data_IF_280043923356
#
_entry.id   IF_280043923356
#
_cell.length_a   1.000
_cell.length_b   1.000
_cell.length_c   1.000
_cell.angle_alpha   90.00
_cell.angle_beta   90.00
_cell.angle_gamma   90.00
#
_symmetry.space_group_name_H-M   'P 1'
#
loop_
_entity.id
_entity.type
_entity.pdbx_description
1 polymer ?
#
# COMPACT_ATOMS: atom_id res chain seq x y z
N UNK A 1 20.06 9.48 28.43
CA UNK A 1 19.57 10.76 28.79
C UNK A 1 17.77 10.58 28.23
N UNK A 2 17.02 10.82 29.00
CA UNK A 2 15.61 10.73 28.55
C UNK A 2 15.27 11.08 26.80
N UNK A 3 15.98 12.35 26.36
CA UNK A 3 15.81 12.65 25.00
C UNK A 3 16.17 11.77 24.10
N UNK A 4 17.27 10.68 24.06
CA UNK A 4 18.20 9.54 24.05
C UNK A 4 17.27 8.76 23.24
N UNK A 5 16.50 8.42 24.66
CA UNK A 5 15.50 6.85 24.52
C UNK A 5 14.51 7.48 23.78
N UNK A 6 14.14 8.57 23.59
CA UNK A 6 13.10 8.89 22.64
C UNK A 6 13.18 8.44 21.44
N UNK A 7 14.23 9.46 20.64
CA UNK A 7 15.01 8.91 19.63
C UNK A 7 14.87 7.97 18.94
N UNK A 8 15.68 6.97 19.85
CA UNK A 8 15.31 5.56 19.49
C UNK A 8 14.43 5.11 19.26
N UNK A 9 13.76 4.93 20.26
CA UNK A 9 12.38 4.84 20.08
C UNK A 9 11.18 5.13 18.52
N UNK A 10 10.97 6.44 18.74
CA UNK A 10 10.99 7.06 17.63
C UNK A 10 11.03 6.43 16.30
N UNK A 11 12.41 6.34 15.95
CA UNK A 11 13.72 5.52 15.22
C UNK A 11 12.46 4.00 14.38
N UNK A 12 12.74 3.47 15.65
CA UNK A 12 11.81 1.78 15.69
C UNK A 12 10.58 1.93 15.24
N UNK A 13 9.74 3.42 15.61
CA UNK A 13 8.88 2.93 15.65
C UNK A 13 8.65 3.23 13.47
N UNK A 14 9.42 4.39 13.38
CA UNK A 14 9.23 4.81 11.74
C UNK A 14 9.47 3.52 10.84
N UNK A 15 10.64 2.72 11.61
CA UNK A 15 11.81 1.66 10.55
C UNK A 15 10.50 0.79 10.59
N UNK A 16 9.59 0.19 11.79
CA UNK A 16 8.75 -0.99 11.27
C UNK A 16 7.91 -0.29 10.54
N UNK A 17 6.70 0.77 10.17
CA UNK A 17 6.13 1.29 9.63
C UNK A 17 6.54 1.61 7.93
N UNK A 18 8.14 1.87 8.00
CA UNK A 18 8.28 1.35 6.33
C UNK A 18 8.56 0.39 5.88
N UNK A 19 9.03 -0.63 6.83
CA UNK A 19 9.03 -2.25 6.73
C UNK A 19 7.07 -2.60 6.10
N UNK A 20 6.50 -2.36 7.02
CA UNK A 20 4.92 -2.64 6.40
C UNK A 20 4.55 -1.92 5.34
N UNK A 21 4.94 -0.72 5.14
CA UNK A 21 4.58 -0.33 3.33
C UNK A 21 5.45 -0.71 2.44
N UNK A 22 6.61 -1.11 2.51
CA UNK A 22 7.59 -2.30 1.87
C UNK A 22 6.87 -3.72 1.81
N UNK A 23 6.21 -4.21 2.87
CA UNK A 23 5.20 -5.69 2.37
C UNK A 23 4.02 -4.99 1.90
N UNK A 24 3.33 -4.44 2.44
CA UNK A 24 1.51 -4.37 2.10
C UNK A 24 1.38 -3.28 1.04
N UNK A 25 2.24 -2.65 0.37
CA UNK A 25 1.82 -1.63 -0.76
C UNK A 25 1.21 -2.72 -1.69
N UNK A 26 0.52 -2.51 -2.58
CA UNK A 26 -0.61 -3.54 -3.69
C UNK A 26 -0.60 -2.14 -4.80
N UNK A 27 -0.37 -2.48 -6.03
CA UNK A 27 -0.74 -2.22 -6.82
C UNK A 27 -1.83 -2.24 -7.90
N UNK A 28 -2.49 -1.53 -8.39
CA UNK A 28 -3.26 -2.03 -9.61
C UNK A 28 -2.89 -0.93 -11.33
N UNK A 29 -3.15 -2.12 -11.81
CA UNK A 29 -2.88 -1.76 -13.67
C UNK A 29 -3.71 -1.02 -13.85
N UNK A 30 -3.76 0.46 -14.61
CA UNK A 30 -4.61 1.45 -15.37
C UNK A 30 -4.35 1.12 -16.02
N UNK A 31 -5.41 1.21 -17.15
CA UNK A 31 -5.56 1.34 -18.92
C UNK A 31 -4.17 2.10 -19.64
N UNK A 32 -3.79 2.84 -19.00
CA UNK A 32 -2.82 3.80 -19.42
C UNK A 32 -1.30 3.07 -19.13
N UNK A 33 -1.08 2.09 -18.57
CA UNK A 33 0.06 1.47 -18.08
C UNK A 33 0.82 1.52 -16.71
N UNK A 34 -0.04 2.59 -16.00
CA UNK A 34 -0.04 3.12 -14.68
C UNK A 34 0.14 2.24 -13.50
N UNK A 35 1.01 2.05 -12.76
CA UNK A 35 0.43 0.99 -11.66
C UNK A 35 -0.03 2.24 -10.37
N UNK A 36 -1.00 1.97 -9.90
CA UNK A 36 -0.99 3.08 -9.07
C UNK A 36 -1.64 2.09 -7.73
N UNK A 37 -0.67 3.06 -6.59
CA UNK A 37 -1.12 2.48 -4.62
C UNK A 37 -2.29 3.29 -4.03
N UNK A 38 -2.57 3.25 -3.17
CA UNK A 38 -2.75 4.01 -2.06
C UNK A 38 -2.73 4.13 -0.57
N UNK A 39 -1.84 4.21 0.22
CA UNK A 39 -1.82 3.94 1.67
C UNK A 39 -1.91 4.73 2.62
N UNK A 40 -1.89 4.74 3.76
CA UNK A 40 -2.01 6.02 4.53
C UNK A 40 -1.17 5.09 5.90
N UNK A 41 0.12 5.51 6.04
CA UNK A 41 0.97 5.00 6.68
C UNK A 41 0.72 6.51 8.27
N UNK A 42 1.02 5.32 9.38
CA UNK A 42 1.31 6.45 10.60
C UNK A 42 2.39 7.53 10.44
N UNK A 43 3.90 7.35 9.82
CA UNK A 43 4.97 8.41 9.78
C UNK A 43 4.22 8.62 8.00
N UNK A 44 5.66 9.89 7.25
CA UNK A 44 6.17 9.72 6.63
C UNK A 44 7.29 9.11 5.90
N UNK A 45 6.91 8.30 5.61
CA UNK A 45 8.14 6.88 5.23
C UNK A 45 7.95 6.93 3.50
N UNK A 46 7.36 7.82 2.63
CA UNK A 46 7.55 7.74 1.15
C UNK A 46 8.70 8.07 0.56
N UNK A 47 9.03 9.04 1.50
CA UNK A 47 10.57 9.17 1.30
C UNK A 47 11.80 7.91 1.40
N UNK A 48 11.47 7.24 2.37
CA UNK A 48 12.25 6.27 2.90
C UNK A 48 11.64 4.74 2.09
N UNK A 49 10.72 4.44 1.77
CA UNK A 49 10.47 3.59 0.83
C UNK A 49 10.80 3.79 -0.74
N UNK A 50 11.36 5.01 -1.39
CA UNK A 50 11.20 4.89 -2.42
C UNK A 50 12.32 4.68 -3.54
N UNK A 51 14.04 4.07 -2.55
CA UNK A 51 14.64 3.49 -2.82
C UNK A 51 14.46 2.09 -3.15
N UNK A 52 13.10 1.29 -2.64
CA UNK A 52 13.05 -0.25 -2.46
C UNK A 52 12.04 -0.11 -4.04
N UNK A 53 11.41 0.60 -4.05
CA UNK A 53 10.50 0.40 -5.17
C UNK A 53 10.73 0.80 -6.68
N UNK A 54 11.55 1.84 -6.81
CA UNK A 54 12.13 2.09 -8.04
C UNK A 54 12.92 0.54 -7.95
N UNK A 55 13.80 0.02 -7.68
CA UNK A 55 14.89 -0.88 -7.46
C UNK A 55 14.30 -2.10 -8.14
N UNK A 56 12.88 -2.52 -7.52
CA UNK A 56 12.34 -3.71 -7.71
C UNK A 56 10.79 -3.73 -8.78
N UNK A 57 10.96 -1.86 -9.60
CA UNK A 57 9.89 -1.85 -10.37
C UNK A 57 10.51 -1.06 -11.47
N UNK A 58 11.25 -1.31 -11.91
CA UNK A 58 12.51 0.15 -13.01
C UNK A 58 11.98 -0.23 -14.07
N UNK A 59 10.99 -1.21 -14.68
CA UNK A 59 10.38 -1.58 -15.84
C UNK A 59 9.13 -0.76 -15.83
N UNK A 60 8.28 -0.63 -15.08
CA UNK A 60 6.90 -0.21 -14.66
C UNK A 60 6.78 1.62 -14.29
N UNK A 61 5.68 2.12 -14.50
CA UNK A 61 5.56 3.79 -14.29
C UNK A 61 4.84 3.31 -13.30
N UNK A 62 4.99 4.00 -11.80
CA UNK A 62 4.03 4.03 -10.72
C UNK A 62 3.81 4.78 -9.91
N UNK A 63 2.96 4.89 -9.21
CA UNK A 63 2.41 6.06 -8.43
C UNK A 63 2.09 5.67 -6.78
N UNK A 64 2.84 5.88 -5.96
CA UNK A 64 2.18 5.47 -4.11
C UNK A 64 1.79 6.57 -3.74
N UNK A 65 0.44 6.65 -3.31
CA UNK A 65 0.02 8.15 -2.86
C UNK A 65 -0.21 8.02 -1.58
N UNK A 66 0.08 8.70 -0.66
CA UNK A 66 -0.39 8.72 0.88
C UNK A 66 -1.63 9.50 1.27
N UNK A 67 -2.73 9.08 1.16
CA UNK A 67 -4.26 9.71 1.32
C UNK A 67 -4.12 11.00 2.41
N UNK A 68 -3.24 10.60 3.57
CA UNK A 68 -3.22 11.06 4.49
C UNK A 68 -2.55 12.62 4.69
N UNK A 69 -1.82 12.37 3.80
CA UNK A 69 -0.39 13.81 3.75
C UNK A 69 -0.61 14.39 2.44
N UNK A 70 -1.67 13.66 1.31
CA UNK A 70 -1.98 14.67 0.40
C UNK A 70 -0.74 14.70 -0.42
N UNK A 71 0.26 13.12 -0.79
CA UNK A 71 1.04 13.65 -1.75
C UNK A 71 1.53 12.31 -2.37
N UNK A 72 2.12 12.13 -2.92
CA UNK A 72 2.54 10.67 -3.90
C UNK A 72 4.00 10.62 -4.18
N UNK A 73 4.49 9.85 -4.76
CA UNK A 73 6.06 9.77 -5.32
C UNK A 73 5.41 8.67 -6.54
N UNK A 74 5.93 9.65 -7.96
CA UNK A 74 5.51 9.07 -9.28
C UNK A 74 6.38 9.01 -9.76
N UNK A 75 6.89 7.39 -10.19
CA UNK A 75 7.88 6.80 -10.49
C UNK A 75 7.94 6.97 -12.86
N UNK A 76 8.47 7.98 -13.38
CA UNK A 76 8.59 8.36 -14.80
C UNK A 76 9.30 7.54 -15.51
N UNK A 77 10.04 5.88 -14.71
CA UNK A 77 11.21 5.43 -15.79
C UNK A 77 12.43 5.72 -15.60
N UNK A 78 12.37 6.88 -15.12
CA UNK A 78 13.92 7.68 -15.45
C UNK A 78 14.08 8.45 -13.67
N UNK A 79 13.52 9.12 -12.92
CA UNK A 79 13.07 9.52 -12.15
C UNK A 79 12.05 9.63 -11.29
N UNK A 80 12.12 9.51 -10.18
CA UNK A 80 10.66 9.86 -8.68
C UNK A 80 10.76 11.10 -8.88
N UNK A 81 9.37 11.58 -8.52
CA UNK A 81 8.49 13.11 -9.00
C UNK A 81 7.80 13.02 -7.52
N UNK A 82 8.00 13.88 -6.76
CA UNK A 82 7.16 14.29 -5.60
C UNK A 82 5.50 14.88 -6.22
N UNK A 83 4.32 14.26 -6.19
CA UNK A 83 3.07 15.06 -6.69
C UNK A 83 2.46 14.98 -5.91
N UNK A 84 1.34 16.71 -5.88
CA UNK A 84 0.10 16.29 -5.03
C UNK A 84 -1.03 16.09 -6.17
N UNK A 85 -1.87 15.84 -5.40
CA UNK A 85 -3.51 15.32 -5.99
C UNK A 85 -4.77 15.68 -4.98
N UNK A 86 -5.53 16.10 -5.99
CA UNK A 86 -6.69 16.36 -4.85
C UNK A 86 -7.20 14.97 -4.77
N UNK A 87 -7.14 14.98 -3.38
CA UNK A 87 -7.98 13.24 -2.65
C UNK A 87 -8.80 12.75 -3.27
N UNK A 88 -9.94 13.21 -3.87
CA UNK A 88 -10.92 13.19 -4.89
C UNK A 88 -10.71 12.86 -5.96
N UNK A 89 -9.38 12.77 -6.82
CA UNK A 89 -9.22 12.44 -7.64
C UNK A 89 -8.46 11.40 -7.96
N UNK A 90 -8.35 10.60 -7.12
CA UNK A 90 -7.77 9.03 -7.25
C UNK A 90 -9.03 8.08 -6.82
N UNK A 91 -9.70 8.03 -5.79
CA UNK A 91 -10.65 7.31 -4.70
C UNK A 91 -11.74 7.86 -4.85
N UNK A 92 -13.04 7.58 -5.04
CA UNK A 92 -14.52 8.20 -5.02
C UNK A 92 -15.17 7.42 -3.73
N UNK A 93 -14.28 6.48 -3.13
CA UNK A 93 -14.68 5.70 -1.81
C UNK A 93 -13.68 5.91 -0.64
N UNK A 94 -13.23 7.06 -0.36
CA UNK A 94 -12.28 7.80 0.35
C UNK A 94 -12.99 7.59 2.39
N UNK A 95 -14.38 8.42 2.00
CA UNK A 95 -15.26 7.74 2.95
C UNK A 95 -15.69 6.66 3.34
N UNK A 96 -15.71 5.92 2.29
CA UNK A 96 -16.46 4.78 2.55
C UNK A 96 -15.18 3.65 2.43
N UNK A 97 -14.79 3.66 3.91
CA UNK A 97 -13.41 2.86 3.81
C UNK A 97 -13.51 1.42 4.19
N UNK A 98 -13.60 0.50 3.01
CA UNK A 98 -13.74 -1.20 3.49
C UNK A 98 -12.95 -1.29 2.06
N UNK A 99 -12.86 -0.59 1.01
CA UNK A 99 -11.91 -0.79 -0.21
C UNK A 99 -11.79 0.53 -1.00
N UNK A 100 -10.52 0.23 -1.93
CA UNK A 100 -10.00 1.39 -2.94
C UNK A 100 -11.11 0.95 -4.17
N UNK A 101 -11.60 2.19 -4.64
CA UNK A 101 -12.55 2.33 -5.55
C UNK A 101 -11.89 3.42 -6.75
N UNK A 102 -10.18 3.20 -7.27
CA UNK A 102 -9.79 3.56 -8.30
C UNK A 102 -10.94 4.79 -9.45
N UNK A 103 -10.55 6.11 -9.11
CA UNK A 103 -11.36 6.64 -10.43
C UNK A 103 -10.87 6.53 -11.35
N UNK A 104 -9.54 5.93 -11.70
CA UNK A 104 -8.77 5.84 -13.25
C UNK A 104 -9.74 4.20 -13.50
N UNK A 105 -9.84 4.39 -15.40
CA UNK A 105 -10.10 2.78 -15.82
C UNK A 105 -9.21 2.27 -15.38
N UNK A 106 -9.62 1.27 -14.70
CA UNK A 106 -8.27 -0.18 -14.37
C UNK A 106 -8.34 -0.98 -15.69
N UNK A 107 -7.21 -2.18 -15.84
CA UNK A 107 -6.79 -2.44 -16.85
C UNK A 107 -8.16 -3.65 -17.12
N UNK A 108 -8.49 -4.53 -18.10
CA UNK A 108 -9.59 -5.13 -18.02
C UNK A 108 -8.93 -6.72 -17.35
N UNK A 109 -7.49 -7.24 -17.39
CA UNK A 109 -7.43 -8.21 -16.75
C UNK A 109 -6.94 -8.11 -15.12
N UNK A 110 -6.84 -6.34 -14.43
CA UNK A 110 -6.97 -6.55 -13.19
C UNK A 110 -8.08 -7.32 -12.43
N UNK A 111 -8.90 -7.54 -13.02
CA UNK A 111 -10.06 -8.55 -12.20
C UNK A 111 -9.82 -9.69 -12.01
N UNK A 112 -9.25 -10.01 -13.50
CA UNK A 112 -7.91 -11.89 -13.08
C UNK A 112 -6.87 -11.69 -12.25
N UNK A 113 -6.28 -10.78 -12.22
CA UNK A 113 -5.20 -10.27 -11.31
C UNK A 113 -5.19 -10.61 -9.60
N UNK A 114 -6.15 -9.98 -9.17
CA UNK A 114 -7.36 -9.54 -8.42
C UNK A 114 -8.08 -11.44 -8.02
N UNK A 115 -8.37 -11.63 -8.78
CA UNK A 115 -8.99 -13.37 -8.52
C UNK A 115 -7.55 -14.49 -8.23
N UNK A 116 -6.93 -14.80 -9.47
CA UNK A 116 -5.87 -15.63 -9.18
C UNK A 116 -5.08 -15.20 -8.16
N UNK A 117 -4.45 -13.58 -6.96
CA UNK A 117 -4.21 -13.49 -5.63
C UNK A 117 -4.61 -14.02 -4.73
N UNK A 118 -6.26 -13.86 -4.87
CA UNK A 118 -7.13 -14.36 -3.63
C UNK A 118 -6.77 -15.91 -3.49
N UNK A 119 -7.36 -16.54 -4.97
CA UNK A 119 -6.92 -17.68 -5.16
C UNK A 119 -5.36 -18.66 -4.16
N UNK A 120 -4.65 -17.68 -4.91
CA UNK A 120 -3.01 -17.87 -4.31
C UNK A 120 -3.17 -18.26 -2.86
N UNK A 121 -3.47 -17.27 -2.21
CA UNK A 121 -3.47 -16.58 -0.82
C UNK A 121 -4.18 -17.43 -0.31
N UNK A 122 -5.97 -17.71 -0.77
CA UNK A 122 -6.30 -18.95 -0.05
C UNK A 122 -5.58 -20.64 -0.20
N UNK A 123 -4.91 -20.63 -1.41
CA UNK A 123 -4.53 -22.37 -0.93
C UNK A 123 -2.90 -22.27 -0.55
N UNK A 124 -2.56 -21.11 -0.27
CA UNK A 124 -1.24 -21.24 0.32
C UNK A 124 -1.37 -21.62 2.05
N UNK A 125 -2.21 -20.87 2.76
CA UNK A 125 -3.42 -20.90 4.16
C UNK A 125 -3.12 -22.17 4.57
N UNK A 126 -2.60 -22.19 5.40
CA UNK A 126 -2.90 -23.40 6.73
C UNK A 126 -4.12 -23.26 7.56
N UNK A 127 -5.16 -23.58 7.54
CA UNK A 127 -5.91 -23.55 8.63
C UNK A 127 -5.95 -23.32 9.74
N UNK A 128 -5.26 -25.09 10.09
CA UNK A 128 -5.29 -25.25 11.47
C UNK A 128 -4.00 -24.11 12.04
N UNK A 129 -3.41 -24.06 11.07
CA UNK A 129 -2.06 -22.50 12.03
C UNK A 129 -3.16 -21.31 11.98
N UNK A 130 -4.54 -21.30 11.78
CA UNK A 130 -5.03 -19.61 12.06
C UNK A 130 -4.56 -18.87 13.53
N UNK A 131 -4.26 -18.27 13.72
CA UNK A 131 -3.99 -17.54 14.79
C UNK A 131 -4.42 -15.98 14.36
N UNK A 132 -5.64 -15.58 14.45
CA UNK A 132 -6.27 -14.23 14.49
C UNK A 132 -5.27 -13.16 15.16
N UNK A 133 -5.70 -13.52 16.32
CA UNK A 133 -4.96 -12.27 17.57
C UNK A 133 -3.56 -12.15 16.98
N UNK A 134 -2.33 -13.16 16.25
CA UNK A 134 -1.14 -12.71 15.97
C UNK A 134 -0.90 -12.03 14.44
N UNK A 135 -2.10 -12.16 13.94
CA UNK A 135 -2.07 -11.92 12.58
C UNK A 135 -2.62 -10.43 12.44
N UNK A 136 -3.82 -9.72 13.30
CA UNK A 136 -3.93 -8.42 13.80
C UNK A 136 -2.26 -8.26 13.72
N UNK A 137 -1.50 -8.52 15.15
CA UNK A 137 -0.81 -8.27 15.40
C UNK A 137 0.24 -7.53 14.30
N UNK A 138 0.44 -8.77 13.35
CA UNK A 138 1.92 -8.41 12.57
C UNK A 138 1.12 -7.68 11.08
N UNK A 139 -0.44 -7.75 10.85
CA UNK A 139 -0.94 -6.63 10.10
C UNK A 139 -2.09 -6.18 10.42
N UNK A 140 -2.01 -5.03 11.56
CA UNK A 140 -3.00 -4.19 11.96
C UNK A 140 -4.45 -3.88 10.95
N UNK A 141 -5.34 -3.96 11.20
CA UNK A 141 -6.98 -3.88 10.75
C UNK A 141 -6.93 -2.74 9.78
N UNK A 142 -6.34 -1.66 9.92
CA UNK A 142 -6.50 -0.06 9.11
C UNK A 142 -5.70 -0.44 7.93
N UNK A 143 -4.71 -1.19 8.07
CA UNK A 143 -4.10 -1.60 6.65
C UNK A 143 -4.90 -2.85 5.50
N UNK A 144 -6.13 -3.39 6.00
CA UNK A 144 -6.77 -4.09 5.37
C UNK A 144 -7.44 -3.66 4.00
N UNK A 145 -8.18 -1.90 4.04
CA UNK A 145 -8.68 -1.23 2.89
C UNK A 145 -7.84 -1.32 1.66
N UNK A 146 -6.57 -1.37 2.18
CA UNK A 146 -5.21 -1.42 0.77
C UNK A 146 -4.78 -3.04 0.06
N UNK A 147 -5.58 -4.15 0.68
CA UNK A 147 -4.97 -5.38 0.58
C UNK A 147 -6.27 -6.14 -0.15
N UNK A 148 -5.62 -6.49 -1.37
CA UNK A 148 -7.31 -7.19 -2.05
C UNK A 148 -7.23 -8.57 -1.42
N UNK A 149 -6.52 -8.94 -0.60
CA UNK A 149 -6.81 -10.51 0.33
C UNK A 149 -7.48 -10.01 1.37
N UNK A 150 -7.97 -9.14 1.79
CA UNK A 150 -8.45 -8.96 2.97
C UNK A 150 -9.99 -7.78 3.01
N UNK A 151 -10.77 -7.88 1.97
CA UNK A 151 -11.79 -7.74 1.03
C UNK A 151 -12.91 -8.44 2.68
N UNK A 152 -13.75 -7.78 3.11
CA UNK A 152 -14.06 -7.97 4.54
C UNK A 152 -15.62 -7.95 3.74
N UNK A 153 -15.66 -10.09 3.18
CA UNK A 153 -16.92 -10.51 3.41
C UNK A 153 -17.53 -10.56 4.23
N UNK A 154 -18.90 -9.82 4.45
CA UNK A 154 -19.77 -9.95 5.61
C UNK A 154 -21.05 -11.12 5.38
#
# INVERSE_FOLDING_TARGET
HPSVLAITQWTKKVGREKHRMEAFIRFKKTKDELFLSLVRPDFNVLPLIQPHFKRRYQDQRWLIYDEQRKFGLYYDLREIHEVSLEASDVDRNLKNGMSQSFQLELDEQEVLYDQLWKDYFKSVNITERQNIKLHVQYLPKRYWRYLNEKLIEY
#
